data_IF_735289252232
#
_entry.id   IF_735289252232
#
_cell.length_a   1.000
_cell.length_b   1.000
_cell.length_c   1.000
_cell.angle_alpha   90.00
_cell.angle_beta   90.00
_cell.angle_gamma   90.00
#
_symmetry.space_group_name_H-M   'P 1'
#
loop_
_entity.id
_entity.type
_entity.pdbx_description
1 polymer ?
#
# COMPACT_ATOMS: atom_id res chain seq x y z
N UNK A 1 -2.49 14.52 10.71
CA UNK A 1 -2.29 13.72 9.54
C UNK A 1 -2.41 12.61 9.70
N UNK A 2 -3.08 11.71 8.53
CA UNK A 2 -3.87 10.41 8.68
C UNK A 2 -3.24 9.95 7.32
N UNK A 3 -2.21 8.93 7.48
CA UNK A 3 -1.61 8.13 5.80
C UNK A 3 -1.95 6.91 6.07
N UNK A 4 -2.87 6.79 4.76
CA UNK A 4 -3.46 5.05 4.29
C UNK A 4 -2.11 4.47 3.88
N UNK A 5 -1.03 3.53 4.33
CA UNK A 5 -0.19 2.83 3.74
C UNK A 5 -0.98 1.50 2.59
N UNK A 6 -0.63 1.57 1.75
CA UNK A 6 -0.97 0.38 1.02
C UNK A 6 0.24 -0.50 0.73
N UNK A 7 0.46 -1.61 1.39
CA UNK A 7 1.95 -2.41 1.33
C UNK A 7 1.61 -4.26 1.17
N UNK A 8 2.19 -4.81 0.77
CA UNK A 8 2.90 -6.33 1.33
C UNK A 8 2.58 -6.14 2.84
N UNK A 9 1.94 -6.08 3.62
CA UNK A 9 2.00 -6.19 5.19
C UNK A 9 2.13 -7.94 5.47
N UNK A 10 2.79 -8.12 6.86
CA UNK A 10 2.88 -9.31 7.49
C UNK A 10 3.65 -10.15 6.82
N UNK A 11 4.83 -10.04 5.72
CA UNK A 11 5.22 -11.13 4.82
C UNK A 11 6.97 -10.83 5.05
N UNK A 12 7.74 -12.18 4.83
CA UNK A 12 9.06 -11.85 5.06
C UNK A 12 9.72 -10.88 3.50
N UNK A 13 9.37 -9.70 3.26
CA UNK A 13 10.37 -8.86 2.05
C UNK A 13 10.88 -7.67 2.77
N UNK A 14 11.57 -7.07 1.81
CA UNK A 14 12.32 -5.62 2.02
C UNK A 14 10.82 -4.77 2.50
N UNK A 15 9.69 -4.58 1.55
CA UNK A 15 9.05 -3.93 1.67
C UNK A 15 8.09 -3.76 2.73
N UNK A 16 7.77 -5.02 3.36
CA UNK A 16 7.65 -4.91 4.73
C UNK A 16 8.15 -4.65 5.45
N UNK A 17 9.48 -5.03 5.77
CA UNK A 17 10.55 -3.89 7.07
C UNK A 17 11.16 -2.97 6.92
N UNK A 18 10.40 -2.19 5.34
CA UNK A 18 10.54 -0.94 5.37
C UNK A 18 9.32 -0.29 5.96
N UNK A 19 8.20 -0.64 5.68
CA UNK A 19 6.86 0.04 5.65
C UNK A 19 6.75 0.04 7.14
N UNK A 20 7.05 -1.08 7.79
CA UNK A 20 7.35 -1.23 9.44
C UNK A 20 7.51 -0.31 10.33
N UNK A 21 9.16 -0.38 9.75
CA UNK A 21 10.09 0.85 10.34
C UNK A 21 9.88 2.68 9.98
N UNK A 22 9.31 1.95 9.30
CA UNK A 22 8.38 3.71 8.48
C UNK A 22 7.35 3.88 9.09
N UNK A 23 6.78 2.82 9.49
CA UNK A 23 5.07 3.74 10.26
C UNK A 23 5.21 3.65 11.71
N UNK A 24 6.30 3.16 12.29
CA UNK A 24 6.74 3.38 13.92
C UNK A 24 7.25 4.69 13.75
N UNK A 25 8.24 5.13 12.86
CA UNK A 25 8.81 6.38 12.67
C UNK A 25 7.92 7.34 12.80
N UNK A 26 6.73 7.12 11.63
CA UNK A 26 5.77 7.84 11.46
C UNK A 26 4.54 8.47 13.01
N UNK A 27 4.39 7.53 13.26
CA UNK A 27 3.28 7.57 14.55
C UNK A 27 4.31 8.18 15.80
N UNK A 28 5.61 7.70 16.04
CA UNK A 28 6.51 8.74 17.08
C UNK A 28 6.18 10.54 16.62
N UNK A 29 6.12 10.97 15.67
CA UNK A 29 5.84 12.16 15.17
C UNK A 29 4.15 12.62 14.70
N UNK A 30 3.50 11.57 15.48
CA UNK A 30 2.18 12.47 15.39
C UNK A 30 1.15 11.75 14.58
N UNK A 31 1.66 11.29 13.64
CA UNK A 31 1.05 10.82 11.93
C UNK A 31 0.60 9.37 12.94
N UNK A 32 -1.15 9.35 11.89
CA UNK A 32 -2.20 8.62 12.31
C UNK A 32 -1.39 7.62 11.17
N UNK A 33 -1.51 6.43 11.30
CA UNK A 33 -0.95 5.46 9.71
C UNK A 33 -2.02 3.98 10.06
N UNK A 34 -2.82 4.19 9.00
CA UNK A 34 -3.67 3.15 8.84
C UNK A 34 -2.78 2.21 7.26
N UNK A 35 -2.64 0.80 8.42
CA UNK A 35 -2.20 -0.16 7.04
C UNK A 35 -3.27 -1.07 6.25
N UNK A 36 -3.19 -0.89 4.95
CA UNK A 36 -4.02 -1.56 3.54
C UNK A 36 -3.16 -2.49 3.12
N UNK A 37 -4.01 -3.46 3.43
CA UNK A 37 -2.87 -5.05 2.91
C UNK A 37 -2.82 -5.39 1.75
N UNK A 38 -1.88 -5.12 1.11
CA UNK A 38 -1.68 -6.01 -0.31
C UNK A 38 -1.28 -7.37 -0.40
N UNK A 39 -2.09 -8.42 -0.77
CA UNK A 39 -1.39 -10.10 -1.10
C UNK A 39 -0.30 -9.87 -1.43
N UNK A 40 0.78 -10.41 -0.93
CA UNK A 40 2.09 -10.42 -1.62
C UNK A 40 1.86 -11.56 -2.98
N UNK A 41 1.64 -12.72 -2.13
CA UNK A 41 1.70 -14.00 -3.30
C UNK A 41 0.23 -14.39 -4.11
N UNK A 42 0.21 -14.71 -4.66
CA UNK A 42 -0.96 -15.12 -5.77
C UNK A 42 -1.15 -14.40 -7.06
N UNK A 43 -2.00 -14.89 -7.97
CA UNK A 43 -2.47 -14.32 -8.93
C UNK A 43 -3.19 -12.83 -8.49
N UNK A 44 -2.95 -11.85 -9.11
CA UNK A 44 -3.60 -10.33 -8.55
C UNK A 44 -4.44 -10.52 -9.87
N UNK A 45 -5.70 -9.56 -9.69
CA UNK A 45 -6.66 -9.49 -10.56
C UNK A 45 -7.54 -8.26 -10.51
N UNK A 46 -8.10 -7.82 -11.22
CA UNK A 46 -8.58 -6.64 -10.83
C UNK A 46 -9.73 -6.40 -9.83
N UNK A 47 -10.31 -7.40 -9.32
CA UNK A 47 -10.96 -7.42 -8.66
C UNK A 47 -10.17 -7.22 -7.23
N UNK A 48 -8.88 -8.16 -7.23
CA UNK A 48 -8.51 -7.76 -5.84
C UNK A 48 -7.89 -6.43 -5.49
N UNK A 49 -7.44 -5.64 -6.98
CA UNK A 49 -7.02 -4.74 -7.04
C UNK A 49 -8.09 -3.35 -6.36
N UNK A 50 -8.83 -3.79 -6.92
CA UNK A 50 -10.32 -3.07 -6.77
C UNK A 50 -11.14 -2.78 -5.22
N UNK A 51 -10.69 -4.40 -4.40
CA UNK A 51 -10.89 -4.82 -2.88
C UNK A 51 -10.08 -4.13 -2.30
N UNK A 52 -8.58 -4.12 -2.56
CA UNK A 52 -7.51 -2.95 -2.11
C UNK A 52 -7.79 -1.59 -1.79
N UNK A 53 -8.08 -1.06 -3.05
CA UNK A 53 -8.26 0.66 -3.21
C UNK A 53 -9.63 0.68 -2.43
N UNK A 54 -10.97 -0.15 -2.37
CA UNK A 54 -11.73 0.21 -1.59
C UNK A 54 -11.75 0.18 -0.57
N UNK A 55 -10.46 -0.35 0.31
CA UNK A 55 -10.31 -0.28 1.82
C UNK A 55 -9.42 0.69 2.21
N UNK A 56 -9.65 1.44 1.43
CA UNK A 56 -8.43 2.67 1.87
C UNK A 56 -9.41 3.63 1.95
N UNK A 57 -9.65 4.30 3.57
CA UNK A 57 -10.79 5.36 3.88
C UNK A 57 -10.59 6.69 3.50
N UNK A 58 -11.97 7.15 3.68
CA UNK A 58 -11.90 8.37 2.35
C UNK A 58 -11.15 9.89 3.23
N UNK A 59 -10.90 9.54 4.20
CA UNK A 59 -10.57 10.43 5.52
C UNK A 59 -9.48 10.88 5.86
N UNK A 60 -8.30 10.27 4.99
CA UNK A 60 -6.67 10.21 4.53
C UNK A 60 -6.32 11.40 4.23
N UNK A 61 -5.37 11.65 4.28
CA UNK A 61 -4.78 12.99 3.85
C UNK A 61 -3.87 12.33 2.77
N UNK A 62 -3.22 11.32 2.84
CA UNK A 62 -2.24 10.76 2.00
C UNK A 62 -2.69 9.27 1.88
N UNK A 63 -2.18 8.73 0.65
CA UNK A 63 -2.28 7.43 0.51
C UNK A 63 -0.75 6.97 -0.19
N UNK A 64 -0.22 5.87 0.47
CA UNK A 64 1.35 5.56 0.33
C UNK A 64 1.20 4.60 -0.33
N UNK A 65 1.62 4.12 -1.26
CA UNK A 65 1.42 2.98 -1.91
C UNK A 65 2.63 2.40 -2.01
N UNK A 66 2.91 1.17 -1.54
CA UNK A 66 4.69 0.40 -1.61
C UNK A 66 4.28 -1.05 -2.07
N UNK A 67 4.84 -1.30 -3.00
CA UNK A 67 5.26 -3.08 -3.33
C UNK A 67 6.71 -3.10 -4.47
N UNK A 68 6.55 -4.46 -4.56
CA UNK A 68 7.87 -4.72 -5.31
C UNK A 68 7.39 -4.29 -6.46
N UNK A 69 8.67 -4.27 -7.45
CA UNK A 69 8.27 -4.02 -8.97
C UNK A 69 8.15 -5.49 -9.35
N UNK A 70 6.99 -5.19 -10.45
CA UNK A 70 6.02 -6.33 -10.85
C UNK A 70 4.84 -7.17 -10.36
N UNK A 71 4.70 -6.30 -9.03
CA UNK A 71 3.48 -7.11 -8.26
C UNK A 71 2.13 -6.70 -9.18
N UNK A 72 2.36 -5.52 -9.74
CA UNK A 72 1.00 -4.94 -10.74
C UNK A 72 1.08 -5.28 -12.35
N UNK A 73 1.89 -5.99 -12.92
CA UNK A 73 2.46 -6.72 -13.96
C UNK A 73 1.12 -6.63 -14.81
N UNK A 74 0.49 -6.12 -16.18
CA UNK A 74 -0.66 -6.62 -16.50
C UNK A 74 -2.17 -6.18 -15.98
N UNK A 75 -1.98 -5.22 -15.15
CA UNK A 75 -3.11 -4.66 -13.99
C UNK A 75 -2.69 -2.98 -14.00
N UNK A 76 -1.46 -2.39 -14.77
CA UNK A 76 -1.20 -1.22 -15.01
C UNK A 76 -2.42 -0.61 -15.98
N UNK A 77 -3.06 0.92 -15.38
CA UNK A 77 -3.84 1.26 -16.20
C UNK A 77 -2.82 2.36 -17.01
N UNK A 78 -2.63 1.93 -18.36
CA UNK A 78 -1.99 3.09 -19.11
C UNK A 78 -2.97 4.40 -19.28
N UNK A 79 -2.55 4.86 -18.21
CA UNK A 79 -2.45 6.55 -18.47
C UNK A 79 -1.11 7.22 -18.33
N UNK A 80 -0.37 7.26 -18.88
CA UNK A 80 0.60 8.31 -18.94
C UNK A 80 0.09 9.52 -18.84
N UNK A 81 0.04 10.86 -18.03
CA UNK A 81 0.16 11.97 -18.80
C UNK A 81 1.01 12.86 -18.30
N UNK A 82 1.84 13.47 -19.18
CA UNK A 82 3.26 14.49 -19.10
C UNK A 82 2.72 15.52 -18.07
#
# INVERSE_FOLDING_TARGET
MNVAMVTPWTVKCGIYTYTRDLSEALFKKGVDVCIIRIPRFGIKTLDIMKLVANSVPEEVDLVHVQHEYGLYSGLEKGEFRP
#
